data_IF_978804142961
#
_entry.id   IF_978804142961
#
_cell.length_a   1.000
_cell.length_b   1.000
_cell.length_c   1.000
_cell.angle_alpha   90.00
_cell.angle_beta   90.00
_cell.angle_gamma   90.00
#
_symmetry.space_group_name_H-M   'P 1'
#
loop_
_entity.id
_entity.type
_entity.pdbx_description
1 polymer ?
#
# COMPACT_ATOMS: atom_id res chain seq x y z
N UNK A 1 -9.82 45.72 2.05
CA UNK A 1 -11.83 45.03 1.57
C UNK A 1 -11.36 43.54 1.09
N UNK A 2 -10.67 42.66 1.76
CA UNK A 2 -10.00 41.09 1.29
C UNK A 2 -11.57 40.29 1.75
N UNK A 3 -12.32 39.34 0.61
CA UNK A 3 -13.18 38.38 1.17
C UNK A 3 -12.61 37.13 1.16
N UNK A 4 -12.58 36.69 2.33
CA UNK A 4 -12.03 35.34 2.45
C UNK A 4 -13.18 34.50 2.11
N UNK A 5 -12.75 33.19 1.16
CA UNK A 5 -13.77 32.24 0.84
C UNK A 5 -14.03 31.66 1.94
N UNK A 6 -15.59 31.57 1.59
CA UNK A 6 -16.21 30.49 3.28
C UNK A 6 -15.56 28.93 2.75
N UNK A 7 -14.87 28.98 3.91
CA UNK A 7 -14.85 27.16 3.89
C UNK A 7 -16.37 26.81 4.14
N UNK A 8 -16.87 25.94 2.72
CA UNK A 8 -17.70 25.13 2.90
C UNK A 8 -17.32 23.77 3.95
N UNK A 9 -17.35 23.73 5.36
CA UNK A 9 -17.46 22.55 6.13
C UNK A 9 -19.07 21.86 5.67
N UNK A 10 -18.19 20.51 4.93
CA UNK A 10 -19.23 19.69 4.15
C UNK A 10 -19.37 18.64 5.57
N UNK A 11 -20.60 19.52 6.38
CA UNK A 11 -21.07 18.73 7.70
C UNK A 11 -21.75 17.67 7.12
N UNK A 12 -21.05 16.16 7.57
CA UNK A 12 -21.58 15.07 7.48
C UNK A 12 -22.60 15.17 8.56
N UNK A 13 -23.84 15.21 8.17
CA UNK A 13 -24.95 15.50 9.15
C UNK A 13 -24.70 14.18 10.36
N UNK A 14 -26.15 14.26 11.05
CA UNK A 14 -26.22 13.21 12.27
C UNK A 14 -26.03 12.01 12.18
N UNK A 15 -26.54 11.88 10.43
CA UNK A 15 -26.34 10.27 9.97
C UNK A 15 -24.51 9.29 10.10
N UNK A 16 -23.62 10.29 10.13
CA UNK A 16 -22.54 9.64 10.18
C UNK A 16 -21.90 9.40 11.66
N UNK A 17 -22.62 9.81 12.35
CA UNK A 17 -21.97 9.41 13.99
C UNK A 17 -22.56 7.84 14.13
N UNK A 18 -23.55 7.23 13.76
CA UNK A 18 -23.90 5.90 13.85
C UNK A 18 -22.78 4.92 12.39
N UNK A 19 -22.84 5.54 11.65
CA UNK A 19 -21.92 4.65 10.55
C UNK A 19 -20.47 4.72 11.15
N UNK A 20 -20.00 6.14 12.02
CA UNK A 20 -18.74 5.75 12.58
C UNK A 20 -18.67 5.10 13.85
N UNK A 21 -19.47 5.04 14.67
CA UNK A 21 -19.68 3.96 15.56
C UNK A 21 -19.74 2.29 15.21
N UNK A 22 -20.33 1.99 14.29
CA UNK A 22 -20.59 0.94 13.43
C UNK A 22 -18.87 0.53 12.84
N UNK A 23 -18.35 1.50 12.31
CA UNK A 23 -16.86 1.57 11.86
C UNK A 23 -15.56 0.73 13.04
N UNK A 24 -15.90 1.75 13.76
CA UNK A 24 -15.00 1.92 14.79
C UNK A 24 -15.27 0.56 15.98
N UNK A 25 -16.37 0.08 16.16
CA UNK A 25 -16.57 -1.40 17.10
C UNK A 25 -16.19 -2.45 16.00
N UNK A 26 -16.40 -2.54 14.91
CA UNK A 26 -15.87 -3.51 13.86
C UNK A 26 -14.25 -3.29 13.96
N UNK A 27 -13.32 -2.49 13.28
CA UNK A 27 -11.94 -1.92 13.06
C UNK A 27 -11.74 -2.66 14.63
N UNK A 28 -12.28 -2.01 15.66
CA UNK A 28 -11.76 -2.38 17.21
C UNK A 28 -11.79 -4.20 17.46
N UNK A 29 -13.22 -4.46 17.30
CA UNK A 29 -13.77 -6.12 17.25
C UNK A 29 -12.35 -7.12 16.24
N UNK A 30 -12.04 -6.41 15.18
CA UNK A 30 -10.74 -6.81 14.24
C UNK A 30 -9.37 -6.92 15.13
N UNK A 31 -9.32 -5.60 15.24
CA UNK A 31 -7.70 -5.57 16.54
C UNK A 31 -8.22 -6.41 18.07
N UNK A 32 -9.24 -7.00 18.49
CA UNK A 32 -8.73 -7.82 19.38
C UNK A 32 -8.67 -8.89 18.67
N UNK A 33 -9.64 -9.40 17.73
CA UNK A 33 -9.07 -10.90 17.39
C UNK A 33 -8.12 -11.50 16.70
N UNK A 34 -7.42 -10.39 16.34
CA UNK A 34 -5.63 -9.96 15.83
C UNK A 34 -4.58 -10.57 17.24
N UNK A 35 -5.17 -9.77 18.11
CA UNK A 35 -4.86 -9.38 19.17
C UNK A 35 -4.46 -11.04 20.28
N UNK A 36 -6.06 -11.72 20.30
CA UNK A 36 -6.12 -12.50 20.77
C UNK A 36 -5.72 -13.57 19.88
N UNK A 37 -4.82 -13.87 19.23
CA UNK A 37 -4.38 -14.92 18.15
C UNK A 37 -5.57 -15.61 17.35
N UNK A 38 -7.35 -15.39 17.32
CA UNK A 38 -8.24 -15.67 16.86
C UNK A 38 -7.99 -15.75 15.13
N UNK A 39 -7.36 -14.61 14.46
CA UNK A 39 -7.02 -14.98 13.35
C UNK A 39 -5.65 -15.13 12.73
N UNK A 40 -5.24 -15.60 12.21
CA UNK A 40 -4.32 -16.23 11.53
C UNK A 40 -3.06 -14.80 11.12
N UNK A 41 -2.57 -15.04 11.82
CA UNK A 41 -1.30 -13.88 11.38
C UNK A 41 -0.14 -14.54 10.69
N UNK A 42 0.04 -14.47 9.04
CA UNK A 42 1.12 -14.87 8.45
C UNK A 42 2.25 -13.97 8.58
N UNK A 43 3.62 -14.59 8.47
CA UNK A 43 4.98 -14.03 8.62
C UNK A 43 5.35 -14.34 6.84
N UNK A 44 6.11 -13.35 6.64
CA UNK A 44 6.79 -13.32 5.08
C UNK A 44 7.88 -13.80 5.21
N UNK A 45 8.36 -14.29 6.55
CA UNK A 45 10.30 -14.43 6.44
C UNK A 45 11.08 -13.53 6.21
N UNK A 46 10.86 -12.30 6.17
CA UNK A 46 11.91 -10.80 5.92
C UNK A 46 11.31 -10.00 6.66
N UNK A 47 12.25 -9.10 7.12
CA UNK A 47 12.01 -7.91 7.57
C UNK A 47 11.08 -6.72 6.33
N UNK A 48 9.89 -6.78 6.90
CA UNK A 48 8.76 -5.52 6.03
C UNK A 48 8.56 -4.71 6.73
N UNK A 49 8.88 -3.25 5.82
CA UNK A 49 8.45 -1.98 5.68
C UNK A 49 6.80 -1.82 4.89
N UNK A 50 6.18 -1.19 5.77
CA UNK A 50 4.62 -0.80 5.32
C UNK A 50 4.74 1.00 5.18
N UNK A 51 4.31 1.18 3.98
CA UNK A 51 3.86 2.56 3.47
C UNK A 51 2.81 2.95 3.14
N UNK A 52 2.22 3.36 4.25
CA UNK A 52 0.55 4.18 4.29
C UNK A 52 0.70 5.47 4.31
N UNK A 53 -0.76 5.90 3.96
CA UNK A 53 -1.59 7.35 3.77
C UNK A 53 -2.64 7.40 4.78
N UNK A 54 -3.24 8.28 5.90
CA UNK A 54 -3.95 8.14 6.35
C UNK A 54 -5.17 9.28 5.52
N UNK A 55 -4.85 10.05 4.63
CA UNK A 55 -5.85 10.73 3.70
C UNK A 55 -5.97 9.37 2.16
N UNK A 56 -7.22 10.06 2.00
CA UNK A 56 -7.65 9.44 0.42
C UNK A 56 -7.25 10.20 -0.59
N UNK A 57 -5.96 9.44 -1.43
CA UNK A 57 -5.51 10.57 -2.69
C UNK A 57 -4.22 10.67 -2.49
N UNK A 58 -3.72 11.80 -3.11
CA UNK A 58 -2.12 11.91 -3.62
C UNK A 58 -1.16 12.13 -2.25
N UNK A 59 -1.51 11.24 -1.20
CA UNK A 59 -0.13 11.61 0.02
C UNK A 59 0.72 11.72 0.21
N UNK A 60 1.55 11.33 -0.52
CA UNK A 60 3.33 10.90 -0.84
C UNK A 60 3.49 9.37 -0.36
N UNK A 61 2.71 8.73 -0.32
CA UNK A 61 3.45 7.42 -0.67
C UNK A 61 3.99 6.64 -1.92
N UNK A 62 4.20 7.06 -2.68
CA UNK A 62 5.39 6.45 -3.84
C UNK A 62 6.59 6.97 -3.71
N UNK A 63 6.55 8.73 -3.37
CA UNK A 63 7.79 9.23 -3.28
C UNK A 63 8.50 8.63 -1.85
N UNK A 64 8.04 8.10 -1.03
CA UNK A 64 8.07 7.89 0.39
C UNK A 64 8.74 6.69 0.20
N UNK A 65 8.23 5.79 -0.65
CA UNK A 65 8.35 4.01 -1.13
C UNK A 65 9.41 4.01 -2.19
N UNK A 66 9.83 4.95 -2.88
CA UNK A 66 10.57 5.34 -3.80
C UNK A 66 12.37 5.81 -2.80
N UNK A 67 12.20 6.58 -1.91
CA UNK A 67 12.97 6.89 -0.60
C UNK A 67 13.56 5.89 0.28
N UNK A 68 12.72 4.66 0.73
CA UNK A 68 12.85 3.90 1.78
C UNK A 68 13.65 2.61 0.59
N UNK A 69 13.44 2.54 -1.03
CA UNK A 69 14.01 1.76 -1.51
C UNK A 69 15.26 1.61 -2.22
N UNK A 70 16.04 3.29 -2.01
CA UNK A 70 16.90 3.36 -2.46
C UNK A 70 17.71 3.56 -1.20
N UNK A 71 17.46 3.81 0.01
CA UNK A 71 18.30 3.50 1.35
C UNK A 71 18.55 2.64 1.18
N UNK A 72 17.48 1.77 1.03
CA UNK A 72 17.88 0.26 1.62
C UNK A 72 19.08 -0.40 0.22
N UNK A 73 18.46 0.33 -0.76
CA UNK A 73 19.96 -0.80 -1.47
C UNK A 73 21.37 0.36 -1.68
N UNK A 74 21.21 1.70 -1.01
CA UNK A 74 22.56 2.13 -1.13
C UNK A 74 23.26 1.84 0.26
N UNK A 75 22.20 0.45 1.25
CA UNK A 75 22.79 0.28 2.44
C UNK A 75 23.29 -1.18 2.13
N UNK A 76 23.15 -1.92 0.65
CA UNK A 76 23.64 -3.15 0.43
C UNK A 76 22.47 -3.82 0.24
N UNK A 77 21.02 -3.85 0.57
CA UNK A 77 20.05 -4.58 1.06
C UNK A 77 19.66 -4.45 -0.47
N UNK A 78 19.09 -6.08 -0.20
CA UNK A 78 18.26 -6.01 -1.92
C UNK A 78 16.84 -5.80 -1.42
N UNK A 79 15.89 -4.90 -1.55
CA UNK A 79 14.40 -4.84 -1.22
C UNK A 79 13.61 -5.38 -2.57
N UNK A 80 12.34 -5.64 -2.40
CA UNK A 80 11.39 -5.92 -3.16
C UNK A 80 10.03 -5.56 -2.87
N UNK A 81 9.42 -4.55 -3.68
CA UNK A 81 8.08 -4.14 -4.17
C UNK A 81 6.95 -4.95 -3.67
N UNK A 82 5.94 -4.51 -3.11
CA UNK A 82 4.99 -5.49 -2.47
C UNK A 82 4.13 -4.52 -2.53
N UNK A 83 3.13 -4.44 -3.95
CA UNK A 83 1.25 -3.75 -4.43
C UNK A 83 0.22 -4.52 -4.15
N UNK A 84 -0.65 -3.74 -4.20
CA UNK A 84 -2.24 -4.19 -4.80
C UNK A 84 -2.03 -4.83 -6.13
N UNK A 85 -1.40 -3.74 -6.65
CA UNK A 85 -1.48 -3.35 -8.32
C UNK A 85 -2.83 -2.78 -8.61
N UNK A 86 -3.17 -1.49 -7.99
CA UNK A 86 -4.05 -0.76 -8.60
C UNK A 86 -4.06 -0.23 -10.00
N UNK A 87 -5.30 -0.53 -11.02
CA UNK A 87 -5.23 -0.38 -12.13
C UNK A 87 -4.80 -1.05 -13.22
N UNK A 88 -4.17 -2.29 -12.59
CA UNK A 88 -3.81 -3.52 -13.53
C UNK A 88 -4.80 -4.40 -14.09
N UNK A 89 -4.91 -4.42 -15.59
CA UNK A 89 -5.70 -5.62 -16.01
C UNK A 89 -5.61 -7.41 -15.66
N UNK A 90 -4.68 -7.53 -14.97
CA UNK A 90 -4.08 -8.79 -14.87
C UNK A 90 -4.86 -9.78 -13.88
N UNK A 91 -5.12 -10.36 -12.96
CA UNK A 91 -5.86 -10.80 -11.29
C UNK A 91 -4.79 -12.09 -11.62
N UNK A 92 -5.27 -12.24 -9.73
CA UNK A 92 -4.17 -13.44 -8.81
C UNK A 92 -2.66 -12.83 -8.74
N UNK A 93 -1.78 -13.00 -8.53
CA UNK A 93 0.01 -12.81 -8.11
C UNK A 93 0.65 -12.62 -9.80
N UNK A 94 1.07 -11.59 -9.74
CA UNK A 94 1.89 -11.24 -10.85
C UNK A 94 3.11 -10.87 -9.84
N UNK A 95 4.33 -11.60 -10.26
CA UNK A 95 5.61 -11.36 -10.09
C UNK A 95 6.41 -10.56 -11.37
N UNK A 96 7.27 -9.31 -11.15
CA UNK A 96 8.07 -9.12 -11.88
C UNK A 96 9.29 -9.12 -11.16
N UNK A 97 10.25 -9.68 -11.90
CA UNK A 97 11.76 -9.74 -11.70
C UNK A 97 12.61 -8.50 -12.00
N UNK A 98 13.73 -8.96 -10.95
CA UNK A 98 14.90 -7.48 -11.76
C UNK A 98 15.26 -7.75 -13.04
N UNK A 99 15.32 -6.62 -13.93
CA UNK A 99 15.78 -6.72 -15.08
C UNK A 99 14.78 -7.10 -16.42
N UNK A 100 13.29 -6.82 -16.01
CA UNK A 100 11.96 -7.67 -16.95
C UNK A 100 11.28 -5.96 -16.69
N UNK A 101 10.40 -6.50 -17.87
CA UNK A 101 9.71 -4.89 -18.53
C UNK A 101 8.61 -4.75 -17.20
N UNK A 102 8.62 -3.47 -16.78
CA UNK A 102 7.88 -3.16 -15.77
C UNK A 102 6.27 -2.55 -16.55
N UNK A 103 5.19 -3.63 -16.68
CA UNK A 103 4.16 -3.02 -17.90
C UNK A 103 3.19 -3.00 -16.53
N UNK A 104 2.87 -1.44 -16.63
CA UNK A 104 1.73 -1.50 -15.50
C UNK A 104 0.44 -1.96 -15.78
N UNK A 105 0.35 -2.45 -16.84
CA UNK A 105 -1.37 -3.31 -17.36
C UNK A 105 -0.78 -4.75 -15.88
N UNK A 106 0.51 -5.08 -15.78
CA UNK A 106 0.72 -6.56 -15.18
C UNK A 106 0.59 -6.21 -13.68
N UNK A 107 1.64 -4.79 -13.42
CA UNK A 107 1.78 -4.40 -11.93
C UNK A 107 1.08 -3.59 -11.11
N UNK A 108 0.54 -2.44 -12.27
CA UNK A 108 -0.09 -1.09 -11.54
C UNK A 108 0.24 0.03 -12.28
N UNK A 109 -0.24 0.90 -12.38
CA UNK A 109 0.64 2.14 -12.40
C UNK A 109 1.76 2.51 -11.22
N UNK A 110 1.80 2.95 -10.11
CA UNK A 110 2.60 3.47 -9.43
C UNK A 110 3.96 2.63 -9.12
N UNK A 111 3.81 1.10 -9.24
CA UNK A 111 4.95 0.26 -9.12
C UNK A 111 5.98 0.13 -10.67
N UNK A 112 4.92 0.24 -11.63
CA UNK A 112 5.81 0.73 -13.08
C UNK A 112 6.59 2.08 -12.88
N UNK A 113 6.03 3.08 -12.35
CA UNK A 113 6.29 3.93 -12.33
C UNK A 113 7.81 4.41 -11.45
N UNK A 114 7.27 3.67 -10.43
CA UNK A 114 8.99 3.22 -9.29
C UNK A 114 9.80 2.78 -10.40
N UNK A 115 9.99 1.58 -10.91
CA UNK A 115 10.91 1.31 -11.81
C UNK A 115 11.34 1.82 -12.89
N UNK A 116 10.67 2.53 -13.74
CA UNK A 116 10.95 3.20 -14.83
C UNK A 116 11.77 4.51 -14.30
N UNK A 117 11.95 5.33 -12.88
CA UNK A 117 12.66 6.07 -12.28
C UNK A 117 13.90 5.32 -12.02
N UNK A 118 14.28 4.30 -12.15
CA UNK A 118 15.75 3.66 -12.06
C UNK A 118 15.58 2.56 -10.78
N UNK A 119 14.55 2.80 -10.30
CA UNK A 119 14.51 1.59 -9.09
C UNK A 119 13.99 -0.23 -9.70
N UNK A 120 15.33 -0.61 -10.34
CA UNK A 120 15.13 -2.17 -10.98
C UNK A 120 15.17 -2.81 -9.28
N UNK A 121 13.77 -2.94 -8.64
CA UNK A 121 13.59 -4.11 -7.54
C UNK A 121 12.82 -5.08 -8.30
N UNK A 122 12.71 -6.43 -7.69
CA UNK A 122 11.96 -7.02 -7.89
C UNK A 122 9.88 -6.53 -7.32
N UNK A 123 9.19 -6.82 -8.20
CA UNK A 123 7.73 -6.18 -7.51
C UNK A 123 6.68 -7.63 -7.66
N UNK A 124 5.70 -7.39 -6.51
CA UNK A 124 4.98 -8.51 -6.63
C UNK A 124 3.68 -8.03 -6.51
N UNK A 125 2.70 -8.10 -7.80
CA UNK A 125 1.46 -7.60 -7.33
C UNK A 125 0.20 -8.66 -7.16
N UNK A 126 0.09 -8.64 -5.30
CA UNK A 126 -0.78 -9.59 -5.28
C UNK A 126 -2.16 -9.03 -4.23
N UNK A 127 -3.34 -9.38 -4.43
CA UNK A 127 -4.90 -9.35 -3.41
C UNK A 127 -4.17 -9.80 -2.35
N UNK A 128 -3.47 -10.92 -2.13
CA UNK A 128 -3.24 -11.69 -0.86
C UNK A 128 -1.82 -11.10 -0.64
N UNK A 129 -1.75 -9.94 0.31
CA UNK A 129 -0.21 -9.63 0.28
C UNK A 129 0.74 -10.89 1.30
N UNK A 130 0.71 -11.57 1.56
CA UNK A 130 1.46 -12.72 2.64
C UNK A 130 2.26 -13.56 1.51
N UNK A 131 0.74 -13.69 0.04
CA UNK A 131 0.93 -14.45 -1.02
C UNK A 131 2.04 -14.11 -2.06
N UNK A 132 1.86 -12.50 -2.43
CA UNK A 132 2.90 -11.63 -3.19
C UNK A 132 4.54 -11.27 -2.28
N UNK A 133 4.35 -11.36 -0.71
CA UNK A 133 5.70 -11.40 0.21
C UNK A 133 6.58 -12.44 0.06
N UNK A 134 5.89 -13.51 -0.25
CA UNK A 134 6.86 -15.26 -0.24
C UNK A 134 6.99 -15.26 -1.64
N UNK A 135 6.45 -14.94 -2.79
CA UNK A 135 6.80 -14.84 -3.74
C UNK A 135 8.26 -13.79 -4.44
N UNK A 136 8.38 -13.05 -3.30
CA UNK A 136 9.21 -12.13 -3.30
C UNK A 136 10.37 -12.86 -2.46
N UNK A 137 10.46 -13.60 -1.84
CA UNK A 137 11.74 -14.42 -1.07
C UNK A 137 12.39 -15.47 -1.66
#
# INVERSE_FOLDING_TARGET
>A
MGTSPSESSFGWGPLAAPLALIYGAGTGLRGALYGGGLLPRGESGVPTISVGGIEVGGSGKTPVAEWVLRTLMEAGRRPGLLTRGYGRSTRGLVVRRRGEPALAEAIGDEPAMVVAEGLDVPVAAAARRLEGARALV
#
